data_IF_727453637281
#
_entry.id   IF_727453637281
#
_cell.length_a   1.000
_cell.length_b   1.000
_cell.length_c   1.000
_cell.angle_alpha   90.00
_cell.angle_beta   90.00
_cell.angle_gamma   90.00
#
_symmetry.space_group_name_H-M   'P 1'
#
loop_
_entity.id
_entity.type
_entity.pdbx_description
1 polymer ?
#
# COMPACT_ATOMS: atom_id res chain seq x y z
N UNK A 1 -9.09 17.98 -8.08
CA UNK A 1 -7.95 18.82 -8.34
C UNK A 1 -7.11 18.73 -6.45
N UNK A 2 -6.06 18.80 -6.49
CA UNK A 2 -5.42 18.73 -5.68
C UNK A 2 -4.20 19.41 -5.53
N UNK A 3 -3.16 19.45 -4.09
CA UNK A 3 -1.89 20.27 -4.60
C UNK A 3 -1.03 19.22 -3.48
N UNK A 4 0.01 19.30 -4.47
CA UNK A 4 1.54 18.43 -4.12
C UNK A 4 2.13 19.20 -2.65
N UNK A 5 2.13 19.03 -1.54
CA UNK A 5 2.47 19.88 -0.15
C UNK A 5 4.24 19.66 -0.09
N UNK A 6 4.18 18.17 0.19
CA UNK A 6 5.81 17.74 0.45
C UNK A 6 5.93 16.30 0.08
N UNK A 7 7.05 16.13 -0.78
CA UNK A 7 7.40 15.32 -0.75
C UNK A 7 8.67 14.37 -0.05
N UNK A 8 8.66 13.14 0.89
CA UNK A 8 9.71 13.27 1.75
C UNK A 8 10.07 11.98 1.33
N UNK A 9 11.51 11.50 1.56
CA UNK A 9 12.32 10.37 1.46
C UNK A 9 13.34 9.92 2.22
N UNK A 10 13.58 8.96 2.50
CA UNK A 10 14.22 8.34 3.84
C UNK A 10 15.62 7.42 3.01
N UNK A 11 16.74 7.68 3.00
CA UNK A 11 18.22 6.61 2.74
C UNK A 11 18.26 5.09 3.25
N UNK A 12 17.11 4.98 4.10
CA UNK A 12 17.29 3.78 5.48
C UNK A 12 15.74 3.54 5.35
N UNK A 13 15.38 2.37 5.37
CA UNK A 13 13.94 1.53 6.11
C UNK A 13 13.86 1.71 7.55
N UNK A 14 12.56 1.99 7.81
CA UNK A 14 12.47 2.40 9.40
C UNK A 14 12.80 3.82 10.17
N UNK A 15 13.27 4.74 8.91
CA UNK A 15 13.96 5.78 9.61
C UNK A 15 12.69 7.16 9.15
N UNK A 16 12.43 8.36 9.58
CA UNK A 16 11.53 9.49 9.40
C UNK A 16 11.99 9.59 7.77
N UNK A 17 11.24 10.13 7.63
CA UNK A 17 11.54 10.87 6.04
C UNK A 17 11.78 12.38 6.01
N UNK A 18 12.69 12.58 5.05
CA UNK A 18 12.73 14.24 5.24
C UNK A 18 12.23 14.70 3.99
N UNK A 19 11.82 16.04 4.05
CA UNK A 19 11.20 16.67 3.11
C UNK A 19 12.24 17.04 1.67
N UNK A 20 12.41 17.07 0.60
CA UNK A 20 12.71 16.79 -0.56
C UNK A 20 12.10 18.08 -1.62
N UNK A 21 12.54 18.66 -2.41
CA UNK A 21 11.81 19.94 -3.23
C UNK A 21 11.71 19.13 -4.33
N UNK A 22 11.81 18.17 -5.03
CA UNK A 22 11.60 17.31 -6.35
C UNK A 22 12.15 16.07 -5.88
N UNK A 23 11.32 14.87 -6.56
CA UNK A 23 11.94 13.77 -7.00
C UNK A 23 11.57 13.14 -8.33
N UNK A 24 12.70 12.11 -8.53
CA UNK A 24 12.19 11.00 -9.42
C UNK A 24 11.26 9.93 -9.42
N UNK A 25 9.98 9.77 -10.04
CA UNK A 25 9.65 8.12 -9.90
C UNK A 25 9.41 7.31 -11.13
N UNK A 26 9.66 6.45 -11.12
CA UNK A 26 10.06 5.32 -12.28
C UNK A 26 9.09 4.12 -11.62
N UNK A 27 8.65 3.21 -13.45
CA UNK A 27 7.69 2.64 -12.54
C UNK A 27 8.54 1.33 -12.23
N UNK A 28 7.83 0.68 -11.96
CA UNK A 28 8.48 -1.28 -10.84
C UNK A 28 9.50 -0.66 -9.58
N UNK A 29 9.69 0.91 -9.39
CA UNK A 29 10.45 0.48 -8.20
C UNK A 29 9.68 2.51 -7.59
N UNK A 30 9.20 2.99 -7.92
CA UNK A 30 8.50 3.84 -7.07
C UNK A 30 9.53 5.52 -7.01
N UNK A 31 9.69 6.00 -5.76
CA UNK A 31 10.90 7.15 -5.91
C UNK A 31 12.28 6.60 -6.05
N UNK A 32 12.90 6.93 -6.55
CA UNK A 32 14.31 6.94 -7.23
C UNK A 32 15.78 6.43 -5.86
N UNK A 33 15.29 7.37 -5.25
CA UNK A 33 16.14 8.01 -3.68
C UNK A 33 15.40 7.81 -2.34
N UNK A 34 14.56 6.71 -2.56
CA UNK A 34 13.62 6.30 -1.40
C UNK A 34 14.39 4.69 -1.37
N UNK A 35 14.63 4.16 0.23
CA UNK A 35 14.67 3.25 0.58
C UNK A 35 13.63 2.16 0.84
N UNK A 36 12.14 2.80 0.32
CA UNK A 36 11.59 1.68 0.15
C UNK A 36 10.64 1.63 -1.12
N UNK A 37 11.69 1.90 -2.15
CA UNK A 37 11.50 1.95 -3.57
C UNK A 37 11.51 0.24 -3.76
N UNK A 38 11.05 -0.54 -4.89
CA UNK A 38 11.05 -1.73 -5.20
C UNK A 38 9.83 -2.46 -6.32
N UNK A 39 9.68 -3.47 -6.86
CA UNK A 39 8.70 -3.92 -7.61
C UNK A 39 8.07 -4.83 -6.58
N UNK A 40 7.37 -3.68 -5.88
CA UNK A 40 6.33 -4.13 -5.03
C UNK A 40 4.99 -3.33 -5.50
N UNK A 41 3.74 -3.59 -4.64
CA UNK A 41 2.38 -2.75 -5.02
C UNK A 41 2.13 -1.46 -4.03
N UNK A 42 3.73 -1.21 -2.71
CA UNK A 42 4.01 -0.17 -1.99
C UNK A 42 4.61 0.82 -2.20
N UNK A 43 5.52 0.81 -3.81
CA UNK A 43 6.19 1.77 -4.24
C UNK A 43 6.22 3.14 -3.81
N UNK A 44 5.13 4.12 -3.72
CA UNK A 44 4.76 5.32 -3.04
C UNK A 44 3.51 5.01 -1.94
N UNK A 45 4.33 6.11 -0.74
CA UNK A 45 2.97 6.23 0.23
C UNK A 45 2.68 7.45 0.42
N UNK A 46 1.27 7.61 0.40
CA UNK A 46 0.50 9.17 -0.30
C UNK A 46 -0.39 9.28 1.17
N UNK A 47 -0.11 10.34 1.94
CA UNK A 47 -1.18 10.73 3.52
C UNK A 47 -2.36 12.48 2.68
N UNK A 48 -2.98 12.12 3.22
CA UNK A 48 -3.68 13.74 3.26
C UNK A 48 -2.99 14.71 3.92
N UNK A 49 -2.87 15.91 3.08
CA UNK A 49 -2.13 17.19 4.42
C UNK A 49 -3.20 17.09 5.18
N UNK A 50 -4.88 17.11 5.20
CA UNK A 50 -6.01 17.87 5.97
C UNK A 50 -5.83 16.93 7.55
N UNK A 51 -5.43 15.48 6.93
CA UNK A 51 -5.46 14.44 8.01
C UNK A 51 -4.18 14.57 8.66
N UNK A 52 -3.24 15.22 8.30
CA UNK A 52 -2.18 15.40 8.98
C UNK A 52 -2.27 16.67 10.12
N UNK A 53 -3.10 17.92 9.32
CA UNK A 53 -3.07 19.30 10.00
C UNK A 53 -4.34 18.65 11.20
N UNK A 54 -5.28 17.72 10.88
CA UNK A 54 -6.29 17.35 12.28
C UNK A 54 -5.11 17.05 13.27
N UNK A 55 -4.41 15.93 12.79
CA UNK A 55 -3.48 15.67 14.02
C UNK A 55 -2.25 16.70 14.71
N UNK A 56 -1.60 17.24 13.77
CA UNK A 56 -1.13 18.62 14.25
C UNK A 56 -1.63 19.73 15.23
N UNK A 57 -3.33 19.06 15.83
CA UNK A 57 -3.79 20.05 16.89
C UNK A 57 -4.00 18.70 17.93
N UNK A 58 -3.35 18.04 17.98
CA UNK A 58 -2.97 16.75 19.36
C UNK A 58 -1.42 17.05 19.56
N UNK A 59 -0.60 17.43 18.66
CA UNK A 59 0.85 17.37 18.61
C UNK A 59 1.83 17.49 17.66
N UNK A 60 2.47 18.29 17.54
CA UNK A 60 3.47 18.56 16.51
C UNK A 60 3.84 17.55 15.63
N UNK A 61 4.05 17.05 14.16
CA UNK A 61 4.79 16.63 13.82
C UNK A 61 5.30 17.10 12.42
N UNK A 62 6.26 16.70 11.66
CA UNK A 62 6.98 17.13 10.38
C UNK A 62 6.45 16.22 9.33
N UNK A 63 6.31 16.48 8.06
CA UNK A 63 6.10 15.99 7.07
C UNK A 63 6.76 14.92 6.78
N UNK A 64 6.46 13.91 6.39
CA UNK A 64 7.59 12.35 6.30
C UNK A 64 7.58 11.20 7.63
N UNK A 65 6.67 12.31 9.02
CA UNK A 65 7.30 11.80 10.41
C UNK A 65 6.51 10.14 10.29
N UNK A 66 5.02 9.92 9.55
CA UNK A 66 4.30 8.95 9.41
C UNK A 66 5.20 7.73 8.70
N UNK A 67 5.63 8.31 8.03
CA UNK A 67 6.71 7.58 6.61
C UNK A 67 6.10 7.22 5.51
N UNK A 68 4.94 8.32 5.08
CA UNK A 68 4.46 9.20 4.14
C UNK A 68 5.79 9.16 3.08
N UNK A 69 5.58 9.46 1.70
CA UNK A 69 6.05 10.04 0.27
C UNK A 69 5.92 11.50 0.03
N UNK A 70 4.42 11.43 0.09
CA UNK A 70 3.78 12.44 -0.81
C UNK A 70 2.55 12.84 0.48
N UNK A 71 2.62 14.25 0.50
CA UNK A 71 1.34 14.84 0.83
C UNK A 71 0.84 15.74 0.54
N UNK A 72 -0.48 15.21 0.13
CA UNK A 72 -1.51 15.88 -1.00
C UNK A 72 -2.65 16.45 -0.21
N UNK A 73 -2.83 17.66 -0.63
CA UNK A 73 -3.96 18.17 -0.29
C UNK A 73 -5.13 18.19 -1.41
N UNK A 74 -6.49 18.56 -0.42
CA UNK A 74 -7.70 18.06 -2.05
C UNK A 74 -8.15 16.93 -1.63
N UNK A 75 -7.31 15.66 -1.50
CA UNK A 75 -8.04 14.65 -1.39
C UNK A 75 -8.72 13.39 -0.19
N UNK A 76 -9.50 13.34 0.09
CA UNK A 76 -9.42 12.38 1.31
C UNK A 76 -9.71 10.48 0.97
N UNK A 77 -8.12 10.55 0.66
CA UNK A 77 -8.13 9.10 0.32
C UNK A 77 -8.40 7.91 0.27
N UNK A 78 -8.84 8.32 1.88
CA UNK A 78 -9.57 6.47 2.35
C UNK A 78 -11.11 6.18 1.83
N UNK A 79 -11.85 7.41 1.28
CA UNK A 79 -12.74 6.86 0.62
C UNK A 79 -12.85 7.13 -0.78
N UNK A 80 -11.73 7.09 -1.35
CA UNK A 80 -11.19 6.70 -2.79
C UNK A 80 -11.24 5.33 -2.78
N UNK A 81 -11.45 4.36 -4.11
CA UNK A 81 -11.39 3.38 -4.20
C UNK A 81 -10.03 2.75 -4.78
N UNK A 82 -9.52 1.93 -4.51
CA UNK A 82 -8.38 0.93 -4.93
C UNK A 82 -8.49 0.93 -6.52
N UNK A 83 -6.89 0.92 -6.58
CA UNK A 83 -6.99 1.59 -8.67
C UNK A 83 -7.26 3.21 -8.99
N UNK A 84 -7.81 3.77 -8.02
CA UNK A 84 -7.82 5.27 -7.99
C UNK A 84 -6.71 5.91 -9.00
N UNK A 85 -6.67 6.76 -9.86
CA UNK A 85 -5.42 6.73 -10.64
C UNK A 85 -5.15 8.59 -10.54
N UNK A 86 -3.99 8.84 -10.38
CA UNK A 86 -3.63 10.40 -9.76
C UNK A 86 -2.54 11.00 -10.75
N UNK A 87 -2.76 11.70 -11.38
CA UNK A 87 -1.59 12.44 -12.42
C UNK A 87 -1.28 14.05 -11.24
N UNK A 88 0.39 13.66 -11.57
CA UNK A 88 1.40 15.00 -11.05
C UNK A 88 2.08 15.12 -12.02
N UNK A 89 1.82 16.49 -13.30
CA UNK A 89 3.02 16.29 -14.06
C UNK A 89 2.37 14.97 -15.47
N UNK A 90 3.58 14.91 -15.66
CA UNK A 90 3.55 13.85 -16.66
C UNK A 90 3.59 11.87 -15.56
N UNK A 91 3.85 12.05 -14.23
CA UNK A 91 3.85 10.96 -13.57
C UNK A 91 2.03 10.24 -13.32
N UNK A 92 2.39 9.53 -13.30
CA UNK A 92 0.61 8.61 -12.84
C UNK A 92 0.91 7.43 -11.92
N UNK A 93 0.07 7.74 -10.70
CA UNK A 93 0.16 7.04 -9.98
C UNK A 93 -1.42 6.11 -9.74
N UNK A 94 -1.23 4.78 -9.33
CA UNK A 94 -2.30 4.00 -9.09
C UNK A 94 -2.20 3.69 -7.94
N UNK A 95 -3.20 4.12 -6.61
CA UNK A 95 -3.56 3.59 -5.58
C UNK A 95 -3.90 1.66 -5.33
N UNK A 96 -3.06 1.12 -4.53
CA UNK A 96 -2.58 -0.18 -4.52
C UNK A 96 -3.73 -0.71 -3.35
N UNK A 97 -3.74 0.26 -2.12
CA UNK A 97 -3.99 -0.44 -0.80
C UNK A 97 -3.99 1.27 0.11
N UNK A 98 -5.12 0.96 0.80
CA UNK A 98 -5.60 1.86 2.05
C UNK A 98 -4.42 1.17 3.41
N UNK A 99 -4.45 2.08 3.62
CA UNK A 99 -3.98 1.39 5.60
C UNK A 99 -2.44 0.59 5.26
N UNK A 100 -1.80 0.10 6.40
CA UNK A 100 -0.98 -0.93 7.06
C UNK A 100 -1.05 -1.33 8.01
N UNK A 101 -0.76 -2.67 8.39
CA UNK A 101 -0.39 -3.31 9.50
C UNK A 101 0.46 -2.95 10.14
N UNK A 102 1.08 -1.81 11.22
CA UNK A 102 2.12 -1.52 12.01
C UNK A 102 2.51 -2.87 13.20
N UNK A 103 3.50 -3.59 13.03
CA UNK A 103 3.97 -4.57 14.04
C UNK A 103 4.57 -4.63 15.01
N UNK A 104 5.26 -3.23 15.08
CA UNK A 104 6.25 -2.54 15.71
C UNK A 104 5.46 -0.74 16.19
N UNK A 105 5.84 -0.96 17.27
CA UNK A 105 5.59 0.83 18.00
C UNK A 105 6.97 1.37 17.06
N UNK A 106 6.41 2.26 16.34
CA UNK A 106 7.39 3.09 15.53
C UNK A 106 7.84 4.22 16.83
N UNK A 107 8.21 5.48 16.33
CA UNK A 107 9.18 6.81 16.98
C UNK A 107 7.27 7.25 17.39
N UNK A 108 6.69 7.47 16.87
CA UNK A 108 5.92 8.73 16.43
C UNK A 108 4.52 7.78 17.01
N UNK A 109 3.73 6.50 17.24
CA UNK A 109 3.08 6.14 18.33
C UNK A 109 3.46 5.85 19.65
N UNK A 110 5.44 5.94 19.51
CA UNK A 110 5.67 5.82 21.40
C UNK A 110 5.33 7.59 21.52
N UNK A 111 5.66 8.65 21.37
CA UNK A 111 5.48 9.72 21.51
C UNK A 111 3.74 9.91 21.69
N UNK A 112 3.31 9.76 20.85
CA UNK A 112 1.63 10.59 20.58
C UNK A 112 0.89 9.21 20.92
N UNK A 113 1.33 8.07 21.40
CA UNK A 113 0.13 7.06 21.95
C UNK A 113 -0.31 6.53 20.95
N UNK A 114 -0.60 7.24 18.99
CA UNK A 114 -1.19 6.90 17.72
C UNK A 114 -0.54 7.39 16.58
N UNK A 115 -0.92 6.67 15.75
CA UNK A 115 -0.05 6.72 14.27
C UNK A 115 -1.32 7.17 13.45
N UNK A 116 -1.48 8.06 12.63
CA UNK A 116 -2.80 7.75 11.53
C UNK A 116 -2.61 7.16 9.94
N UNK A 117 -0.85 6.85 9.93
CA UNK A 117 -0.93 5.77 8.12
C UNK A 117 -1.57 4.80 8.39
N UNK A 118 -1.92 3.89 9.35
CA UNK A 118 -2.63 2.89 9.36
C UNK A 118 -3.84 2.35 9.06
N UNK A 119 -4.60 4.04 9.19
CA UNK A 119 -6.15 3.90 8.70
C UNK A 119 -6.15 5.20 7.83
N UNK A 120 -5.41 6.23 7.69
CA UNK A 120 -5.71 7.60 6.63
C UNK A 120 -4.46 7.28 5.83
N UNK A 121 -3.37 6.80 5.68
CA UNK A 121 -2.34 6.67 4.66
C UNK A 121 -2.69 5.35 3.82
N UNK A 122 -2.09 5.82 2.18
CA UNK A 122 -2.75 5.08 1.29
C UNK A 122 -1.10 4.87 0.33
N UNK A 123 -1.42 3.48 -0.06
CA UNK A 123 0.00 3.24 -1.47
C UNK A 123 -0.19 2.92 -2.85
N UNK A 124 0.29 3.36 -3.61
CA UNK A 124 0.35 3.44 -4.81
C UNK A 124 1.55 2.88 -5.44
N UNK A 125 1.93 2.41 -6.68
CA UNK A 125 2.75 2.00 -7.52
C UNK A 125 2.36 2.64 -8.92
N UNK A 126 3.77 3.61 -9.54
CA UNK A 126 3.80 4.20 -10.90
C UNK A 126 3.62 3.40 -11.72
N UNK A 127 3.26 4.17 -12.54
CA UNK A 127 2.51 3.62 -13.93
C UNK A 127 3.68 4.40 -14.86
N UNK A 128 3.68 5.71 -14.61
CA UNK A 128 4.41 6.20 -16.08
C UNK A 128 5.02 6.90 -14.75
N UNK A 129 6.25 7.07 -14.80
CA UNK A 129 7.51 7.65 -15.07
C UNK A 129 7.66 9.15 -15.02
N UNK A 130 8.37 9.63 -14.24
CA UNK A 130 8.56 11.25 -14.35
C UNK A 130 9.36 11.91 -13.20
N UNK A 131 9.70 13.29 -13.30
CA UNK A 131 10.08 14.01 -12.09
C UNK A 131 9.05 15.13 -11.24
N UNK A 132 8.36 15.07 -10.18
CA UNK A 132 7.90 16.10 -9.64
C UNK A 132 8.29 17.14 -9.01
N UNK A 133 7.42 17.79 -8.40
CA UNK A 133 8.03 18.77 -7.18
C UNK A 133 7.35 19.47 -6.43
N UNK A 134 7.50 19.54 -5.00
CA UNK A 134 6.61 20.43 -4.44
C UNK A 134 5.58 21.68 -4.81
N UNK A 135 4.76 21.82 -4.48
CA UNK A 135 3.39 22.65 -5.55
C UNK A 135 2.68 22.39 -6.59
N UNK A 136 3.02 21.13 -6.99
CA UNK A 136 2.81 20.39 -8.65
C UNK A 136 1.33 20.24 -8.48
N UNK A 137 0.32 20.58 -9.54
CA UNK A 137 -1.23 20.17 -9.06
C UNK A 137 -1.26 18.50 -9.41
N UNK A 138 -2.39 17.89 -8.73
CA UNK A 138 -2.50 16.79 -8.32
C UNK A 138 -4.19 16.38 -9.10
N UNK A 139 -4.19 16.07 -9.76
CA UNK A 139 -5.53 15.66 -10.79
C UNK A 139 -6.14 13.73 -10.49
N UNK A 140 -6.73 13.79 -9.93
CA UNK A 140 -7.57 12.35 -9.72
C UNK A 140 -8.27 12.10 -11.42
N UNK A 141 -7.36 11.30 -11.52
CA UNK A 141 -8.13 10.61 -12.88
C UNK A 141 -9.16 9.80 -12.81
N UNK A 142 -10.20 9.46 -13.83
CA UNK A 142 -11.48 8.52 -13.76
C UNK A 142 -10.63 7.45 -13.36
N UNK A 143 -11.20 6.42 -12.69
CA UNK A 143 -10.49 5.20 -12.70
C UNK A 143 -11.52 4.35 -14.06
N UNK A 144 -11.08 2.72 -13.98
CA UNK A 144 -10.74 2.07 -15.70
C UNK A 144 -12.60 2.10 -15.50
N UNK A 145 -13.21 2.52 -16.34
CA UNK A 145 -14.27 2.12 -16.86
C UNK A 145 -14.85 0.13 -16.82
N UNK A 146 -13.93 -0.26 -16.84
CA UNK A 146 -13.64 -2.02 -16.49
C UNK A 146 -12.19 -2.79 -15.26
N UNK A 147 -12.31 -2.47 -14.46
CA UNK A 147 -11.00 -2.92 -13.64
C UNK A 147 -11.17 -4.36 -14.02
N UNK A 148 -9.67 -5.17 -14.03
CA UNK A 148 -9.33 -6.52 -13.79
C UNK A 148 -9.91 -7.19 -12.93
N UNK A 149 -10.99 -7.92 -12.55
CA UNK A 149 -11.06 -8.51 -11.37
C UNK A 149 -9.79 -8.89 -10.50
N UNK A 150 -9.47 -8.88 -9.56
CA UNK A 150 -8.33 -8.72 -9.11
C UNK A 150 -8.59 -10.00 -7.13
N UNK A 151 -7.33 -11.01 -7.48
CA UNK A 151 -7.80 -12.28 -6.25
C UNK A 151 -6.50 -12.48 -5.70
N UNK A 152 -6.30 -12.95 -4.79
CA UNK A 152 -5.47 -13.68 -4.23
C UNK A 152 -5.96 -14.80 -3.29
N UNK A 153 -4.36 -15.82 -3.36
CA UNK A 153 -4.79 -17.55 -2.89
C UNK A 153 -4.25 -17.24 -1.44
N UNK A 154 -4.86 -18.22 -0.17
CA UNK A 154 -4.49 -18.18 1.06
C UNK A 154 -4.35 -19.81 0.98
N UNK A 155 -2.89 -20.82 1.44
CA UNK A 155 -2.70 -21.69 1.35
C UNK A 155 -2.35 -21.81 3.06
N UNK A 156 -3.55 -22.40 4.16
CA UNK A 156 -3.39 -22.73 5.18
C UNK A 156 -2.66 -24.27 5.57
N UNK A 157 -1.57 -24.20 6.23
CA UNK A 157 -0.55 -25.38 6.36
C UNK A 157 0.30 -25.20 7.33
N UNK A 158 0.14 -26.04 8.29
CA UNK A 158 1.14 -25.77 9.50
C UNK A 158 2.55 -26.58 8.82
N UNK A 159 2.40 -27.79 7.96
CA UNK A 159 3.51 -27.82 7.88
C UNK A 159 4.28 -27.66 6.29
N UNK A 160 3.59 -26.81 5.39
CA UNK A 160 4.03 -25.64 4.25
C UNK A 160 4.86 -24.55 5.40
N UNK A 161 4.04 -24.02 6.16
CA UNK A 161 4.74 -22.75 6.72
C UNK A 161 5.87 -22.71 7.01
N UNK A 162 6.31 -23.66 7.42
CA UNK A 162 7.54 -24.19 8.41
C UNK A 162 8.44 -24.69 7.42
N UNK A 163 8.51 -24.54 5.61
CA UNK A 163 9.21 -25.31 4.65
C UNK A 163 9.22 -26.80 4.78
N UNK A 164 8.53 -27.76 6.30
CA UNK A 164 8.33 -29.27 6.02
C UNK A 164 7.18 -29.80 4.54
N UNK A 165 6.88 -29.04 4.13
CA UNK A 165 5.80 -29.66 2.89
C UNK A 165 5.84 -28.62 1.64
N UNK A 166 6.01 -29.12 0.76
CA UNK A 166 5.70 -27.82 -0.58
C UNK A 166 3.79 -28.17 -0.45
N UNK A 167 4.02 -26.50 -0.89
CA UNK A 167 2.48 -25.94 -1.09
C UNK A 167 2.45 -26.76 -2.64
N UNK A 168 1.32 -26.93 -3.11
CA UNK A 168 0.99 -27.61 -4.33
C UNK A 168 -0.70 -26.87 -4.43
N UNK A 169 -1.49 -26.79 -3.72
CA UNK A 169 -2.63 -26.54 -3.71
C UNK A 169 -2.59 -25.28 -4.54
N UNK A 170 -2.01 -23.89 -3.56
CA UNK A 170 -1.72 -22.73 -3.44
C UNK A 170 -1.46 -22.33 -4.95
N UNK A 171 0.02 -23.06 -5.73
CA UNK A 171 0.07 -22.31 -7.14
C UNK A 171 -1.19 -23.10 -7.87
N UNK A 172 -1.49 -23.83 -8.00
CA UNK A 172 -2.80 -24.92 -9.05
C UNK A 172 -3.80 -23.67 -8.80
N UNK A 173 -4.44 -23.10 -7.41
CA UNK A 173 -5.52 -22.35 -7.77
C UNK A 173 -5.38 -21.14 -8.03
N UNK A 174 -4.04 -20.49 -8.17
CA UNK A 174 -3.73 -19.44 -9.00
C UNK A 174 -3.91 -19.76 -9.98
N UNK A 175 -3.05 -20.47 -10.81
CA UNK A 175 -3.26 -20.75 -12.13
C UNK A 175 -4.39 -20.82 -12.80
N UNK A 176 -5.61 -21.90 -12.06
CA UNK A 176 -6.91 -21.61 -12.35
C UNK A 176 -7.95 -20.10 -12.16
N UNK A 177 -7.46 -19.34 -11.53
CA UNK A 177 -8.02 -17.95 -11.13
C UNK A 177 -7.70 -17.20 -12.08
N UNK A 178 -6.34 -17.45 -12.75
CA UNK A 178 -5.54 -16.98 -14.10
C UNK A 178 -6.30 -16.91 -15.08
N UNK A 179 -6.86 -18.68 -15.22
CA UNK A 179 -7.43 -19.37 -16.48
C UNK A 179 -8.90 -18.46 -16.58
N UNK A 180 -9.62 -18.30 -15.06
CA UNK A 180 -10.64 -17.67 -15.22
C UNK A 180 -10.89 -16.21 -15.57
N UNK A 181 -9.72 -15.37 -15.59
CA UNK A 181 -9.73 -14.09 -16.20
C UNK A 181 -9.52 -13.24 -15.10
N UNK A 182 -9.27 -13.88 -13.87
CA UNK A 182 -8.55 -13.07 -12.78
C UNK A 182 -7.08 -12.79 -12.84
N UNK A 183 -6.87 -11.55 -12.13
CA UNK A 183 -5.21 -10.78 -11.94
C UNK A 183 -5.32 -11.37 -10.73
N UNK A 184 -3.98 -12.59 -10.32
CA UNK A 184 -3.96 -12.84 -8.86
C UNK A 184 -2.64 -12.08 -8.38
N UNK A 185 -2.71 -11.31 -7.74
CA UNK A 185 -1.74 -10.22 -6.92
C UNK A 185 -0.97 -11.26 -6.01
N UNK A 186 -1.93 -11.96 -5.16
CA UNK A 186 -0.94 -12.68 -4.31
C UNK A 186 -1.03 -13.87 -3.98
N UNK A 187 -0.13 -14.56 -3.36
CA UNK A 187 -0.38 -16.06 -3.08
C UNK A 187 0.66 -16.26 -1.41
N UNK A 188 -0.31 -16.71 -0.61
CA UNK A 188 0.03 -16.63 0.48
C UNK A 188 0.04 -18.29 1.13
N UNK A 189 1.40 -18.53 2.03
CA UNK A 189 1.31 -19.89 2.60
C UNK A 189 1.48 -19.75 4.02
N UNK A 190 0.30 -19.59 4.70
CA UNK A 190 0.14 -19.20 6.07
C UNK A 190 0.14 -20.83 7.40
N UNK A 191 0.43 -20.66 8.82
CA UNK A 191 0.40 -21.77 9.56
C UNK A 191 -1.37 -21.92 9.89
N UNK A 192 -2.04 -22.64 10.44
CA UNK A 192 -3.39 -22.60 10.88
C UNK A 192 -3.35 -22.04 12.12
N UNK A 193 -3.20 -20.50 11.96
CA UNK A 193 -3.85 -19.73 13.01
C UNK A 193 -4.48 -18.43 12.36
N UNK A 194 -5.80 -18.90 13.32
CA UNK A 194 -7.06 -17.83 13.24
C UNK A 194 -6.64 -16.59 13.13
N UNK A 195 -5.78 -15.75 13.75
CA UNK A 195 -5.42 -14.41 13.84
C UNK A 195 -4.29 -13.96 12.94
N UNK A 196 -3.84 -14.94 12.29
CA UNK A 196 -2.69 -15.12 10.93
C UNK A 196 -3.74 -14.50 10.23
N UNK A 197 -4.94 -15.61 9.82
CA UNK A 197 -5.75 -15.77 8.54
C UNK A 197 -6.44 -14.59 8.55
N UNK A 198 -7.34 -13.94 9.90
CA UNK A 198 -8.00 -13.19 10.16
C UNK A 198 -7.48 -11.63 9.89
N UNK A 199 -5.87 -11.46 10.00
CA UNK A 199 -5.23 -10.20 9.43
C UNK A 199 -5.02 -9.72 8.21
N UNK A 200 -5.07 -11.25 7.29
CA UNK A 200 -4.79 -11.14 6.29
C UNK A 200 -5.92 -11.15 5.35
N UNK A 201 -7.08 -11.65 5.92
CA UNK A 201 -8.73 -11.46 5.51
C UNK A 201 -8.93 -9.68 5.75
N UNK A 202 -8.53 -8.87 6.74
CA UNK A 202 -8.68 -7.52 6.96
C UNK A 202 -7.77 -6.53 5.99
N UNK A 203 -6.33 -7.24 5.70
CA UNK A 203 -5.63 -6.31 4.35
C UNK A 203 -5.97 -6.57 3.25
N UNK A 204 -6.18 -7.56 2.69
CA UNK A 204 -6.49 -8.39 1.34
C UNK A 204 -8.07 -7.60 1.09
N UNK A 205 -9.25 -7.76 2.14
CA UNK A 205 -10.54 -7.04 1.58
C UNK A 205 -10.53 -5.92 1.68
N UNK A 206 -10.32 -5.13 3.30
CA UNK A 206 -10.57 -3.93 3.48
C UNK A 206 -9.61 -2.94 2.74
N UNK A 207 -8.10 -3.31 3.21
CA UNK A 207 -7.10 -2.84 2.95
C UNK A 207 -6.54 -2.48 1.20
N UNK A 208 -6.59 -3.42 0.73
CA UNK A 208 -6.11 -3.87 -1.37
C UNK A 208 -7.44 -3.97 -2.10
N UNK A 209 -8.82 -4.34 -1.33
CA UNK A 209 -10.48 -4.62 -1.93
C UNK A 209 -9.95 -4.97 -3.06
N UNK A 210 -9.52 -6.35 -2.87
CA UNK A 210 -9.22 -7.64 -4.35
C UNK A 210 -11.15 -8.11 -3.92
N UNK A 211 -10.99 -8.11 -5.49
CA UNK A 211 -12.31 -8.82 -5.85
C UNK A 211 -12.68 -10.11 -5.21
N UNK A 212 -11.58 -11.46 -5.18
CA UNK A 212 -11.97 -12.26 -4.64
C UNK A 212 -10.73 -13.37 -3.33
N UNK A 213 -11.14 -13.64 -2.39
CA UNK A 213 -10.03 -14.27 -1.96
C UNK A 213 -9.97 -15.48 -1.69
N UNK A 214 -9.12 -16.88 -2.16
CA UNK A 214 -9.59 -18.01 -2.09
C UNK A 214 -8.64 -18.72 -1.16
N UNK A 215 -9.34 -19.04 -0.32
CA UNK A 215 -8.39 -20.45 0.41
C UNK A 215 -8.30 -21.79 0.58
N UNK A 216 -7.19 -22.29 0.71
CA UNK A 216 -7.20 -23.85 0.17
C UNK A 216 -6.52 -24.22 1.52
N UNK A 217 -6.70 -25.77 1.69
CA UNK A 217 -5.80 -26.35 3.26
C UNK A 217 -6.65 -25.91 4.60
N UNK A 218 -5.76 -26.51 5.99
CA UNK A 218 -6.60 -26.52 6.88
C UNK A 218 -7.79 -27.49 7.28
N UNK A 219 -7.45 -28.35 6.83
CA UNK A 219 -7.99 -29.49 6.82
C UNK A 219 -7.34 -30.93 7.64
N UNK A 220 -6.40 -30.17 8.55
CA UNK A 220 -5.80 -30.94 8.79
C UNK A 220 -5.92 -31.55 10.09
N UNK A 221 -6.09 -33.16 10.21
CA UNK A 221 -5.95 -33.98 11.44
C UNK A 221 -4.69 -34.42 11.64
#
# INVERSE_FOLDING_TARGET
MGKLLAICTSPKRGTVKTEVPSAVLTPEWGIVEDAHGGNWHRQVSMLSAEKIEAFRKKIWVDYGAFGENLVIEGFDFRNLPVTSRFAIGDVVLEMTQIGKECHNDCVIKQQTGECIMPHEGVFARVLTGGEIHVGDEVTLLHALENPPLRAAVITLSDKGSRGEREDKSGPLAAEMLQAAGYVVEETLLLPDDFNALKAQFHRLADGRQLNLILTTGGTGF
#
